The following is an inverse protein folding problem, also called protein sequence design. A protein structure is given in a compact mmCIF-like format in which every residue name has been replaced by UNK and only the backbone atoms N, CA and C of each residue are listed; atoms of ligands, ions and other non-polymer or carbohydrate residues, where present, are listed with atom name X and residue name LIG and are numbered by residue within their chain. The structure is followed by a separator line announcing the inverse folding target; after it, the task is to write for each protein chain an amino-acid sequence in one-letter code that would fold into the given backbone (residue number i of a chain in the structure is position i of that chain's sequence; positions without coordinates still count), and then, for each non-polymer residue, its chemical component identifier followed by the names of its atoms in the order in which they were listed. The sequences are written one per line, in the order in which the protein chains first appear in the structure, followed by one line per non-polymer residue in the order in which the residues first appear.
data_IF_413872345899
#
_entry.id   IF_413872345899
#
_cell.length_a   1.000
_cell.length_b   1.000
_cell.length_c   1.000
_cell.angle_alpha   90.00
_cell.angle_beta   90.00
_cell.angle_gamma   90.00
#
_symmetry.space_group_name_H-M   'P 1'
#
loop_
_entity.id
_entity.type
_entity.pdbx_description
1 polymer ?
#
# COMPACT_ATOMS: atom_id res chain seq x y z
N UNK A 1 43.49 21.37 -33.05
CA UNK A 1 44.02 21.70 -31.60
C UNK A 1 42.41 22.44 -31.30
N UNK A 2 41.81 22.12 -30.04
CA UNK A 2 41.19 22.26 -28.98
C UNK A 2 41.31 23.90 -28.49
N UNK A 3 39.84 23.64 -28.33
CA UNK A 3 39.41 24.61 -27.25
C UNK A 3 38.16 23.71 -26.56
N UNK A 4 38.34 23.03 -25.06
CA UNK A 4 37.85 22.56 -24.04
C UNK A 4 37.39 23.13 -23.42
N UNK A 5 36.31 22.29 -22.90
CA UNK A 5 35.80 22.46 -21.57
C UNK A 5 34.63 23.74 -21.78
N UNK A 6 33.21 22.98 -21.62
CA UNK A 6 32.40 22.74 -20.27
C UNK A 6 32.52 24.26 -19.37
N UNK A 7 31.09 24.33 -19.23
CA UNK A 7 30.66 24.66 -18.11
C UNK A 7 29.03 25.24 -18.28
N UNK A 8 28.12 24.16 -17.77
CA UNK A 8 26.84 24.56 -17.13
C UNK A 8 26.17 26.06 -17.13
N UNK A 9 25.17 26.00 -18.17
CA UNK A 9 23.61 26.68 -18.13
C UNK A 9 22.83 25.99 -19.32
N UNK A 10 21.91 25.69 -18.12
CA UNK A 10 20.15 25.45 -18.44
C UNK A 10 19.32 24.36 -17.17
N UNK A 11 19.95 24.35 -16.14
CA UNK A 11 18.71 24.04 -15.21
C UNK A 11 17.59 25.77 -15.83
N UNK A 12 16.40 25.05 -16.19
CA UNK A 12 15.32 25.21 -15.90
C UNK A 12 14.51 24.79 -16.58
N UNK A 13 13.06 24.27 -15.89
CA UNK A 13 11.73 24.51 -15.85
C UNK A 13 11.83 22.63 -17.16
N UNK A 14 11.00 21.78 -16.47
CA UNK A 14 9.54 21.46 -16.41
C UNK A 14 9.32 20.32 -15.06
N UNK A 15 9.36 20.97 -14.41
CA UNK A 15 8.24 20.28 -13.22
C UNK A 15 6.96 20.61 -13.37
N UNK A 16 6.20 19.90 -14.15
CA UNK A 16 5.03 20.23 -14.40
C UNK A 16 4.13 18.96 -14.70
N UNK A 17 4.93 17.66 -13.39
CA UNK A 17 3.99 16.42 -13.24
C UNK A 17 4.32 16.10 -11.98
N UNK A 18 3.99 17.10 -11.54
CA UNK A 18 3.48 16.57 -9.59
C UNK A 18 1.85 17.45 -9.54
N UNK A 19 1.05 17.55 -9.88
CA UNK A 19 -0.56 17.82 -9.73
C UNK A 19 -0.98 17.22 -10.01
N UNK A 20 -0.86 15.64 -9.89
CA UNK A 20 -1.79 14.59 -9.46
C UNK A 20 -1.99 14.53 -8.01
N UNK A 21 -3.17 14.82 -7.43
CA UNK A 21 -3.45 15.72 -6.63
C UNK A 21 -3.08 15.37 -5.22
N UNK A 22 -2.88 16.77 -4.29
CA UNK A 22 -2.85 16.10 -2.84
C UNK A 22 -3.64 15.82 -2.06
N UNK A 23 -5.02 15.03 -3.14
CA UNK A 23 -5.71 14.20 -2.78
C UNK A 23 -6.18 13.12 -3.68
N UNK A 24 -5.24 12.60 -3.89
CA UNK A 24 -4.88 11.25 -4.73
C UNK A 24 -5.90 9.82 -4.66
N UNK A 25 -5.95 9.19 -5.22
CA UNK A 25 -6.27 7.40 -4.57
C UNK A 25 -4.50 7.07 -4.62
N UNK A 26 -5.51 5.45 -3.08
CA UNK A 26 -4.44 5.12 -2.50
C UNK A 26 -3.20 4.83 -3.25
N UNK A 27 -1.74 4.74 -3.06
CA UNK A 27 -0.80 4.49 -3.44
C UNK A 27 -0.49 2.40 -3.25
N UNK A 28 0.00 1.68 -3.49
CA UNK A 28 0.05 -0.18 -3.55
C UNK A 28 0.88 0.37 -2.23
N UNK A 29 1.84 1.24 -1.65
CA UNK A 29 2.26 1.27 -0.70
C UNK A 29 1.27 1.70 0.52
N UNK A 30 0.29 2.24 0.28
CA UNK A 30 -1.05 2.31 1.28
C UNK A 30 -1.86 1.35 1.50
N UNK A 31 -1.86 1.07 0.43
CA UNK A 31 -2.51 -0.51 0.64
C UNK A 31 -2.29 -1.42 1.29
N UNK A 32 -0.61 -1.76 1.38
CA UNK A 32 -0.16 -2.94 1.62
C UNK A 32 -0.26 -2.38 3.11
N UNK A 33 0.27 -1.19 3.73
CA UNK A 33 0.11 -0.39 5.10
C UNK A 33 -1.30 -0.94 5.86
N UNK A 34 -2.20 -0.91 5.19
CA UNK A 34 -3.48 -0.72 5.59
C UNK A 34 -4.04 -2.49 5.79
N UNK A 35 -3.26 -3.50 4.81
CA UNK A 35 -3.01 -4.82 4.99
C UNK A 35 -2.57 -5.68 6.46
N UNK A 36 -0.75 -4.58 6.45
CA UNK A 36 -0.06 -4.87 7.23
C UNK A 36 -1.16 -4.44 8.77
N UNK A 37 -1.62 -3.65 8.98
CA UNK A 37 -1.85 -2.59 9.84
C UNK A 37 -3.20 -3.58 10.50
N UNK A 38 -3.69 -4.29 9.33
CA UNK A 38 -5.13 -5.63 10.10
C UNK A 38 -4.95 -6.11 10.65
N UNK A 39 -3.31 -7.21 10.34
CA UNK A 39 -2.81 -8.27 10.34
C UNK A 39 -2.30 -8.35 12.21
N UNK A 40 -1.52 -7.02 12.46
CA UNK A 40 -1.46 -6.57 13.48
C UNK A 40 -2.27 -6.28 14.45
N UNK A 41 -3.49 -6.14 14.05
CA UNK A 41 -4.27 -5.73 15.27
C UNK A 41 -5.11 -7.07 15.08
N UNK A 42 -5.19 -8.26 14.25
CA UNK A 42 -5.98 -9.34 14.39
C UNK A 42 -4.57 -9.88 15.69
N UNK A 43 -3.40 -10.05 14.88
CA UNK A 43 -2.67 -11.10 16.15
C UNK A 43 -2.29 -10.05 17.33
N UNK A 44 -3.02 -8.96 17.96
CA UNK A 44 -3.40 -8.38 19.55
C UNK A 44 -4.55 -8.79 19.87
N UNK A 45 -5.23 -9.18 19.13
CA UNK A 45 -6.45 -9.66 19.19
C UNK A 45 -6.76 -11.01 19.94
N UNK A 46 -5.61 -11.47 18.92
CA UNK A 46 -5.54 -13.20 19.39
C UNK A 46 -4.86 -13.52 20.77
N UNK A 47 -3.59 -12.67 20.93
CA UNK A 47 -2.63 -12.15 21.91
C UNK A 47 -3.46 -11.74 23.11
N UNK A 48 -4.65 -10.92 22.99
CA UNK A 48 -5.40 -10.39 24.00
C UNK A 48 -6.42 -11.97 24.75
N UNK A 49 -6.87 -12.41 23.59
CA UNK A 49 -7.85 -13.89 24.02
C UNK A 49 -6.97 -14.74 24.49
N UNK A 50 -6.14 -15.64 23.61
CA UNK A 50 -5.30 -16.53 23.96
C UNK A 50 -3.86 -16.72 24.35
N UNK A 51 -3.61 -15.30 24.62
CA UNK A 51 -2.36 -15.00 25.38
C UNK A 51 -1.07 -15.68 24.42
N UNK A 52 0.09 -15.13 24.35
CA UNK A 52 1.32 -15.50 23.26
C UNK A 52 1.36 -16.49 22.50
N UNK A 53 1.02 -17.79 22.88
CA UNK A 53 0.67 -19.03 21.90
C UNK A 53 -0.29 -18.51 20.90
N UNK A 54 -1.36 -18.18 21.10
CA UNK A 54 -2.29 -17.78 20.04
C UNK A 54 -2.12 -16.98 19.00
N UNK A 55 -1.20 -16.10 19.45
CA UNK A 55 -1.05 -14.81 18.83
C UNK A 55 0.93 -15.63 17.82
N UNK A 56 1.36 -16.37 18.60
CA UNK A 56 2.27 -17.06 17.57
C UNK A 56 1.58 -18.23 16.37
N UNK A 57 0.55 -18.80 16.87
CA UNK A 57 -0.26 -19.59 15.55
C UNK A 57 -0.77 -18.97 14.64
N UNK A 58 -1.20 -18.09 14.99
CA UNK A 58 -1.92 -16.94 13.83
C UNK A 58 -0.75 -16.55 13.13
N UNK A 59 0.44 -16.07 13.48
CA UNK A 59 1.02 -15.63 12.84
C UNK A 59 1.96 -16.54 11.84
N UNK A 60 1.64 -17.79 12.38
CA UNK A 60 2.09 -19.12 11.32
C UNK A 60 1.04 -19.74 10.19
N UNK A 61 -0.43 -18.81 10.42
CA UNK A 61 -1.46 -19.16 9.55
C UNK A 61 -1.14 -18.19 8.45
N UNK A 62 -1.54 -17.21 8.73
CA UNK A 62 -1.78 -16.15 8.30
C UNK A 62 -0.46 -15.94 6.89
N UNK A 63 -1.00 -15.46 5.83
CA UNK A 63 -0.13 -15.41 4.41
C UNK A 63 0.44 -13.96 4.50
N UNK A 64 1.60 -13.97 4.56
CA UNK A 64 2.14 -12.88 4.02
C UNK A 64 1.89 -12.40 2.92
N UNK A 65 1.45 -11.07 3.01
CA UNK A 65 1.10 -10.05 1.69
C UNK A 65 2.95 -9.59 1.28
N UNK A 66 3.54 -9.57 0.28
CA UNK A 66 4.66 -9.85 -0.62
C UNK A 66 4.84 -8.33 -1.69
N UNK A 67 3.60 -8.62 -2.20
CA UNK A 67 3.38 -7.42 -3.49
C UNK A 67 1.75 -7.44 -3.22
N UNK A 68 1.63 -6.22 -3.74
CA UNK A 68 0.04 -5.33 -4.03
C UNK A 68 0.48 -4.11 -5.09
N UNK A 69 -0.40 -4.71 -6.51
CA UNK A 69 -0.57 -3.96 -7.31
C UNK A 69 -2.12 -2.98 -7.31
N UNK A 70 -1.95 -2.12 -7.85
CA UNK A 70 -3.29 -1.38 -7.33
C UNK A 70 -3.42 -1.25 -9.55
N UNK A 71 -4.93 -1.86 -9.50
CA UNK A 71 -4.59 -1.97 -11.02
C UNK A 71 -6.12 -0.86 -11.34
N UNK A 72 -6.63 -0.51 -10.85
CA UNK A 72 -7.69 0.98 -10.36
C UNK A 72 -8.36 1.34 -9.45
N UNK A 73 -8.45 3.16 -9.19
CA UNK A 73 -8.90 2.90 -7.97
C UNK A 73 -10.18 3.87 -8.47
N UNK A 74 -11.48 3.99 -8.01
CA UNK A 74 -12.83 4.93 -8.28
C UNK A 74 -12.83 5.44 -7.27
N UNK A 75 -12.81 6.46 -6.60
CA UNK A 75 -14.09 7.72 -5.91
C UNK A 75 -15.35 7.22 -5.77
N UNK A 76 -15.94 6.41 -4.73
CA UNK A 76 -17.37 6.14 -4.81
C UNK A 76 -18.09 6.80 -3.78
N UNK A 77 -16.92 7.92 -2.76
CA UNK A 77 -17.54 8.80 -2.23
C UNK A 77 -16.72 9.61 -1.87
N UNK A 78 -16.62 10.67 -1.20
CA UNK A 78 -15.77 12.23 -0.83
C UNK A 78 -14.68 11.47 0.32
N UNK A 79 -13.86 11.07 -0.37
CA UNK A 79 -12.30 10.60 0.58
C UNK A 79 -12.58 8.76 0.58
N UNK A 80 -13.50 8.50 -0.16
CA UNK A 80 -13.36 6.84 -0.14
C UNK A 80 -13.29 5.86 -1.62
N UNK A 81 -12.39 5.58 -1.65
CA UNK A 81 -11.87 4.70 -2.88
C UNK A 81 -12.27 3.06 -2.83
N UNK A 82 -13.33 2.90 -4.51
CA UNK A 82 -13.33 1.69 -4.63
C UNK A 82 -12.04 1.00 -5.19
N UNK A 83 -11.32 0.43 -4.88
CA UNK A 83 -9.35 0.19 -5.78
C UNK A 83 -9.99 -1.76 -6.11
N UNK A 84 -9.37 -2.26 -7.39
CA UNK A 84 -9.38 -3.22 -7.56
C UNK A 84 -7.87 -3.51 -7.35
N UNK A 85 -7.31 -4.32 -7.14
CA UNK A 85 -5.85 -4.84 -6.54
C UNK A 85 -5.33 -6.33 -7.14
N UNK A 86 -3.72 -6.33 -7.36
CA UNK A 86 -4.03 -7.68 -7.36
C UNK A 86 -2.63 -7.99 -6.35
N UNK A 87 -3.08 -9.07 -5.29
CA UNK A 87 -2.32 -9.21 -4.43
C UNK A 87 -1.61 -10.60 -4.37
N UNK A 88 -0.43 -10.20 -3.94
CA UNK A 88 0.64 -11.55 -3.77
C UNK A 88 0.52 -11.61 -2.68
N UNK A 89 0.75 -12.80 -1.94
CA UNK A 89 0.84 -13.64 -0.52
C UNK A 89 1.46 -14.57 -0.52
N UNK A 90 2.41 -14.92 0.34
CA UNK A 90 3.21 -16.51 0.42
C UNK A 90 2.64 -16.84 2.22
N UNK A 91 2.13 -18.11 1.70
CA UNK A 91 1.87 -18.92 3.07
C UNK A 91 2.55 -20.46 2.60
N UNK A 92 3.55 -20.69 3.80
CA UNK A 92 4.04 -22.05 3.44
C UNK A 92 4.82 -22.56 2.36
N UNK A 93 5.59 -21.25 2.20
CA UNK A 93 6.46 -21.61 0.50
C UNK A 93 5.27 -21.98 -0.70
N UNK A 94 4.40 -21.34 -0.72
CA UNK A 94 3.24 -21.38 -1.48
C UNK A 94 2.72 -19.77 -1.47
N UNK A 95 3.05 -19.42 -2.92
CA UNK A 95 2.91 -18.26 -3.21
C UNK A 95 1.09 -18.38 -3.96
N UNK A 96 0.52 -17.47 -3.59
CA UNK A 96 -0.68 -17.35 -4.17
C UNK A 96 -0.79 -15.37 -4.57
N UNK A 97 -1.11 -15.38 -6.01
CA UNK A 97 -1.86 -14.23 -6.47
C UNK A 97 -2.82 -14.07 -6.86
N UNK A 98 -3.90 -13.07 -6.75
CA UNK A 98 -5.74 -12.62 -6.56
C UNK A 98 -5.87 -11.42 -6.50
N UNK A 99 -6.60 -11.35 -7.63
CA UNK A 99 -7.45 -9.91 -8.20
C UNK A 99 -8.41 -10.05 -7.21
N UNK A 100 -8.72 -8.59 -6.40
CA UNK A 100 -9.44 -8.33 -5.35
C UNK A 100 -10.15 -7.08 -5.56
N UNK A 101 -11.10 -6.79 -4.74
CA UNK A 101 -11.67 -5.15 -5.02
C UNK A 101 -11.69 -5.05 -3.41
N UNK A 102 -11.12 -3.80 -2.89
CA UNK A 102 -11.31 -3.31 -1.71
C UNK A 102 -11.80 -1.75 -1.62
N UNK A 103 -12.33 -1.38 -0.10
CA UNK A 103 -12.94 0.03 -0.06
C UNK A 103 -11.61 0.57 0.75
N UNK A 104 -11.33 1.69 0.65
CA UNK A 104 -10.52 2.28 1.37
C UNK A 104 -11.35 3.46 1.41
N UNK A 105 -10.89 4.32 2.26
CA UNK A 105 -11.21 5.30 2.99
C UNK A 105 -10.03 6.19 3.63
N UNK A 106 -9.45 7.25 2.98
CA UNK A 106 -8.50 8.61 3.35
C UNK A 106 -9.19 9.35 4.62
N UNK A 107 -8.23 8.93 6.17
CA UNK A 107 -8.69 9.83 6.85
C UNK A 107 -7.92 11.35 6.83
N UNK A 108 -8.59 12.24 8.01
CA UNK A 108 -7.57 13.37 8.18
C UNK A 108 -6.68 13.42 8.31
N UNK A 109 -5.65 12.75 9.00
CA UNK A 109 -4.19 12.64 8.90
C UNK A 109 -3.40 11.79 7.57
N UNK A 110 -4.63 11.79 6.62
CA UNK A 110 -3.60 11.36 5.40
C UNK A 110 -3.64 10.12 5.03
N UNK A 111 -3.92 8.95 5.94
CA UNK A 111 -3.18 7.83 6.62
C UNK A 111 -5.08 7.21 5.81
N UNK A 112 -4.42 5.78 5.17
CA UNK A 112 -5.75 4.95 4.50
C UNK A 112 -6.32 4.08 5.54
N UNK A 113 -7.62 3.79 5.95
CA UNK A 113 -8.04 2.21 6.02
C UNK A 113 -8.78 1.42 5.73
N UNK A 114 -8.94 0.17 5.58
CA UNK A 114 -10.36 -0.52 5.42
C UNK A 114 -11.62 -0.11 5.87
N UNK A 115 -12.75 -0.27 4.81
CA UNK A 115 -13.84 0.56 5.33
C UNK A 115 -15.04 -0.71 5.01
#
# INVERSE_FOLDING_TARGET
MKVVRNFVALCLITSAALLAGCGGDPSSADVMEVFNAQVEKQAQMMQSIGGKDAAKMFDRMVPKVTDVDVKSCDEIRDDVFKCDIELTAILNDQESTKITTIVLGKKKDGSWAAM
#
